data_IF_998725789565
#
_entry.id   IF_998725789565
#
_cell.length_a   1.000
_cell.length_b   1.000
_cell.length_c   1.000
_cell.angle_alpha   90.00
_cell.angle_beta   90.00
_cell.angle_gamma   90.00
#
_symmetry.space_group_name_H-M   'P 1'
#
loop_
_entity.id
_entity.type
_entity.pdbx_description
1 polymer ?
#
# COMPACT_ATOMS: atom_id res chain seq x y z
N UNK A 1 -44.14 3.67 -11.92
CA UNK A 1 -44.36 3.40 -10.37
C UNK A 1 -43.40 3.76 -9.50
N UNK A 2 -42.03 3.17 -9.92
CA UNK A 2 -40.50 3.36 -8.98
C UNK A 2 -40.78 4.52 -8.12
N UNK A 3 -40.95 5.72 -9.25
CA UNK A 3 -41.09 7.26 -8.39
C UNK A 3 -42.08 7.34 -7.54
N UNK A 4 -42.92 6.71 -7.29
CA UNK A 4 -43.59 7.07 -5.54
C UNK A 4 -42.96 6.27 -4.99
N UNK A 5 -42.19 5.71 -4.69
CA UNK A 5 -41.59 4.89 -3.43
C UNK A 5 -40.37 5.93 -3.27
N UNK A 6 -40.02 6.79 -3.58
CA UNK A 6 -38.86 8.03 -3.53
C UNK A 6 -39.93 9.40 -3.31
N UNK A 7 -40.55 8.80 -1.82
CA UNK A 7 -41.27 9.80 -1.51
C UNK A 7 -40.57 11.17 -0.71
N UNK A 8 -41.10 12.26 -1.58
CA UNK A 8 -40.34 13.46 -0.91
C UNK A 8 -39.37 13.91 -0.72
N UNK A 9 -38.45 13.51 -0.35
CA UNK A 9 -37.16 13.49 0.58
C UNK A 9 -35.93 13.23 -1.09
N UNK A 10 -35.74 14.36 -1.13
CA UNK A 10 -34.44 14.98 -1.82
C UNK A 10 -33.02 14.76 -0.69
N UNK A 11 -33.26 13.56 0.01
CA UNK A 11 -32.02 13.24 0.91
C UNK A 11 -30.90 12.21 0.35
N UNK A 12 -29.64 13.03 0.73
CA UNK A 12 -28.27 12.10 0.40
C UNK A 12 -28.71 10.81 1.28
N UNK A 13 -28.47 9.67 0.68
CA UNK A 13 -28.66 8.52 1.10
C UNK A 13 -27.14 8.23 1.61
N UNK A 14 -26.32 7.44 2.66
CA UNK A 14 -25.03 7.17 3.00
C UNK A 14 -25.13 5.82 2.83
N UNK A 15 -24.47 5.32 1.87
CA UNK A 15 -23.76 4.05 1.77
C UNK A 15 -22.36 3.32 1.90
N UNK A 16 -22.07 4.22 2.97
CA UNK A 16 -20.64 4.06 2.98
C UNK A 16 -20.23 3.00 4.15
N UNK A 17 -21.21 2.67 4.48
CA UNK A 17 -20.92 0.88 5.33
C UNK A 17 -21.09 0.06 4.79
N UNK A 18 -22.20 -0.06 3.73
CA UNK A 18 -22.38 -1.33 2.62
C UNK A 18 -20.69 -1.13 1.77
N UNK A 19 -20.83 -0.27 1.29
CA UNK A 19 -19.41 -0.08 0.23
C UNK A 19 -18.11 -0.85 0.80
N UNK A 20 -18.06 -0.39 1.96
CA UNK A 20 -16.48 -1.00 2.66
C UNK A 20 -16.64 -2.39 2.94
N UNK A 21 -18.01 -2.97 3.30
CA UNK A 21 -18.61 -4.71 2.95
C UNK A 21 -18.03 -5.01 1.81
N UNK A 22 -17.68 -5.08 0.76
CA UNK A 22 -17.62 -5.06 -0.14
C UNK A 22 -16.12 -5.53 -0.23
N UNK A 23 -15.79 -6.80 -0.34
CA UNK A 23 -14.70 -7.61 -0.26
C UNK A 23 -13.47 -6.66 -1.11
N UNK A 24 -12.55 -6.07 -0.50
CA UNK A 24 -11.06 -5.81 -0.79
C UNK A 24 -10.38 -6.77 -2.25
N UNK A 25 -10.50 -6.10 -3.08
CA UNK A 25 -9.46 -6.87 -3.84
C UNK A 25 -7.97 -6.12 -3.63
N UNK A 26 -7.26 -6.75 -2.65
CA UNK A 26 -6.14 -6.30 -2.31
C UNK A 26 -4.88 -7.11 -3.62
N UNK A 27 -4.26 -6.13 -4.29
CA UNK A 27 -3.27 -6.06 -4.54
C UNK A 27 -1.86 -6.85 -3.74
N UNK A 28 -0.85 -6.76 -4.84
CA UNK A 28 0.40 -7.64 -4.08
C UNK A 28 0.79 -7.33 -2.92
N UNK A 29 0.69 -5.71 -2.76
CA UNK A 29 1.84 -5.31 -1.47
C UNK A 29 0.54 -5.13 -0.29
N UNK A 30 -0.95 -4.40 -0.96
CA UNK A 30 -1.80 -4.90 0.27
C UNK A 30 -1.66 -6.37 1.32
N UNK A 31 -1.74 -7.25 0.37
CA UNK A 31 -1.43 -8.92 1.15
C UNK A 31 -0.57 -9.60 2.12
N UNK A 32 0.25 -8.25 1.83
CA UNK A 32 2.14 -8.63 2.94
C UNK A 32 1.63 -7.53 3.91
N UNK A 33 0.36 -6.95 4.00
CA UNK A 33 -0.03 -6.00 5.29
C UNK A 33 1.24 -5.06 5.90
N UNK A 34 2.23 -4.42 4.56
CA UNK A 34 3.31 -3.43 5.50
C UNK A 34 3.08 -2.67 5.64
N UNK A 35 1.73 -1.70 5.03
CA UNK A 35 1.37 -0.74 5.31
C UNK A 35 0.20 -1.14 6.83
N UNK A 36 0.38 -0.38 7.96
CA UNK A 36 -0.69 -0.13 9.22
C UNK A 36 -1.68 1.13 8.22
N UNK A 37 -2.80 0.54 8.71
CA UNK A 37 -4.03 1.22 8.45
C UNK A 37 -4.65 2.66 9.78
N UNK A 38 -4.12 3.60 9.30
CA UNK A 38 -4.46 4.27 10.70
C UNK A 38 -5.57 5.63 10.44
N UNK A 39 -6.84 5.53 10.84
CA UNK A 39 -7.76 6.59 10.99
C UNK A 39 -7.39 7.99 11.69
N UNK A 40 -7.63 8.75 10.44
CA UNK A 40 -7.63 10.43 11.22
C UNK A 40 -8.88 11.59 11.18
N UNK A 41 -8.93 12.31 11.77
CA UNK A 41 -10.09 13.15 12.48
C UNK A 41 -9.76 14.27 11.19
N UNK A 42 -8.76 14.66 10.57
CA UNK A 42 -7.98 15.99 9.94
C UNK A 42 -7.67 15.33 8.46
N UNK A 43 -7.71 16.69 7.61
CA UNK A 43 -7.41 16.34 6.08
C UNK A 43 -5.67 16.59 6.04
N UNK A 44 -5.04 16.88 7.64
CA UNK A 44 -3.84 17.26 7.54
C UNK A 44 -3.55 15.97 8.67
N UNK A 45 -2.46 15.46 8.43
CA UNK A 45 -1.87 14.61 9.74
C UNK A 45 -0.29 15.54 10.18
N UNK A 46 -0.44 15.44 11.42
CA UNK A 46 0.83 16.25 12.14
C UNK A 46 1.69 14.81 12.77
N UNK A 47 2.97 14.90 12.81
CA UNK A 47 3.44 13.61 14.01
C UNK A 47 4.91 14.01 14.20
N UNK A 48 5.15 13.61 15.19
CA UNK A 48 6.70 13.96 16.20
C UNK A 48 7.51 12.97 15.95
N UNK A 49 9.03 13.50 15.28
CA UNK A 49 10.47 13.09 15.16
C UNK A 49 10.96 13.43 16.68
N UNK A 50 10.95 12.40 17.45
CA UNK A 50 12.19 12.28 18.50
C UNK A 50 12.86 11.65 17.50
N UNK A 51 14.48 12.82 17.55
CA UNK A 51 15.78 12.38 17.42
C UNK A 51 16.46 11.73 19.06
N UNK A 52 16.65 10.55 19.31
CA UNK A 52 16.94 10.22 20.29
C UNK A 52 18.83 9.61 19.83
N UNK A 53 19.34 10.91 20.14
CA UNK A 53 21.30 10.35 20.83
C UNK A 53 21.37 9.68 21.89
N UNK A 54 21.65 8.19 21.83
CA UNK A 54 22.01 7.16 22.90
C UNK A 54 23.37 7.38 22.69
N UNK A 55 23.46 8.40 23.68
CA UNK A 55 25.34 8.05 24.71
C UNK A 55 25.36 6.95 25.41
N UNK A 56 26.47 7.06 25.00
CA UNK A 56 27.25 5.83 25.88
C UNK A 56 27.73 6.90 27.46
N UNK A 57 27.40 6.50 28.28
CA UNK A 57 27.69 6.65 29.87
C UNK A 57 29.17 6.73 30.01
N UNK A 58 30.07 7.57 30.20
CA UNK A 58 31.41 7.85 30.43
C UNK A 58 31.70 7.22 32.03
N UNK A 59 32.57 6.43 32.36
CA UNK A 59 32.69 6.30 33.72
C UNK A 59 33.96 7.53 34.27
N UNK A 60 33.36 7.80 35.53
CA UNK A 60 34.18 9.00 36.25
C UNK A 60 34.54 8.04 37.65
N UNK A 61 35.24 9.28 38.38
CA UNK A 61 36.20 8.94 39.96
C UNK A 61 34.87 9.26 40.85
N UNK A 62 34.62 8.47 41.29
CA UNK A 62 33.42 8.04 42.44
C UNK A 62 33.63 9.82 43.67
N UNK A 63 32.68 10.21 43.07
CA UNK A 63 32.16 11.65 43.20
C UNK A 63 31.87 12.40 42.47
N UNK A 64 32.26 12.32 41.17
CA UNK A 64 32.21 13.29 40.60
C UNK A 64 30.72 12.78 39.83
N UNK A 65 30.22 14.04 39.11
CA UNK A 65 29.03 14.53 38.16
C UNK A 65 28.92 15.21 37.21
N UNK A 66 29.78 14.19 36.48
CA UNK A 66 30.01 15.76 34.95
C UNK A 66 28.76 14.72 33.96
N UNK A 67 28.43 13.99 33.99
CA UNK A 67 27.80 13.28 32.59
C UNK A 67 26.56 14.09 33.15
N UNK A 68 25.60 14.65 31.60
CA UNK A 68 24.15 15.20 32.11
C UNK A 68 23.45 14.64 31.36
N UNK A 69 22.43 14.59 31.33
CA UNK A 69 21.46 13.86 30.30
C UNK A 69 20.95 15.06 28.80
N UNK A 70 21.16 14.63 27.83
CA UNK A 70 20.73 16.16 26.73
C UNK A 70 19.14 15.31 26.26
N UNK A 71 18.71 16.81 26.14
CA UNK A 71 17.49 16.70 26.19
C UNK A 71 17.02 16.13 24.59
N UNK A 72 15.98 15.49 24.04
CA UNK A 72 15.83 15.07 22.84
C UNK A 72 15.37 16.15 21.67
N UNK A 73 15.79 16.36 20.72
CA UNK A 73 15.66 16.95 19.62
C UNK A 73 14.18 16.52 19.15
N UNK A 74 13.27 17.90 18.76
CA UNK A 74 11.76 16.98 18.55
C UNK A 74 11.82 17.84 16.84
N UNK A 75 11.19 17.38 16.23
CA UNK A 75 11.03 17.93 14.72
C UNK A 75 9.32 17.59 14.60
N UNK A 76 8.90 18.29 14.42
CA UNK A 76 7.40 18.27 13.58
C UNK A 76 7.08 18.38 11.97
N UNK A 77 6.62 17.07 11.76
CA UNK A 77 6.29 17.49 10.51
C UNK A 77 4.67 17.35 10.15
N UNK A 78 4.52 17.98 9.34
CA UNK A 78 3.03 18.39 9.00
C UNK A 78 2.47 17.96 7.43
N UNK A 79 1.78 17.10 6.91
CA UNK A 79 1.52 16.79 5.57
C UNK A 79 -0.12 16.66 5.31
N UNK A 80 -0.38 16.97 3.87
CA UNK A 80 -2.00 17.29 3.83
C UNK A 80 -2.43 15.40 3.07
N UNK A 81 -3.39 15.34 3.48
CA UNK A 81 -3.94 13.90 2.85
C UNK A 81 -4.91 14.32 1.30
N UNK A 82 -3.77 13.43 0.32
CA UNK A 82 -4.71 13.67 -0.61
C UNK A 82 -6.35 13.36 -1.02
N UNK A 83 -6.97 13.96 -1.73
CA UNK A 83 -8.60 13.67 -1.79
C UNK A 83 -8.64 12.85 -3.57
N UNK A 84 -9.27 12.23 -3.66
CA UNK A 84 -9.42 10.81 -4.42
C UNK A 84 -10.92 10.93 -5.03
N UNK A 85 -11.95 12.00 -5.72
CA UNK A 85 -13.44 11.51 -5.55
C UNK A 85 -13.51 10.65 -6.37
N UNK A 86 -14.33 9.58 -6.97
CA UNK A 86 -14.80 9.09 -8.16
C UNK A 86 -16.49 9.17 -8.06
N UNK A 87 -16.97 9.54 -9.48
CA UNK A 87 -18.29 9.89 -9.47
C UNK A 87 -18.98 9.02 -10.40
N UNK A 88 -19.88 8.34 -9.88
CA UNK A 88 -20.95 7.35 -11.09
C UNK A 88 -22.41 8.18 -11.21
N UNK A 89 -22.92 7.33 -11.94
CA UNK A 89 -24.65 7.55 -11.60
C UNK A 89 -25.13 6.52 -12.46
N UNK A 90 -26.66 6.11 -11.56
CA UNK A 90 -27.38 5.41 -12.13
C UNK A 90 -28.07 5.79 -12.84
N UNK A 91 -28.76 5.38 -14.37
CA UNK A 91 -29.42 5.95 -15.21
C UNK A 91 -30.89 4.77 -15.42
N UNK A 92 -32.11 5.48 -15.83
CA UNK A 92 -33.28 4.70 -16.14
C UNK A 92 -32.86 3.63 -17.49
N UNK A 93 -32.14 3.85 -18.07
CA UNK A 93 -31.58 2.60 -19.18
C UNK A 93 -30.84 1.69 -18.77
N UNK A 94 -30.33 1.77 -18.01
CA UNK A 94 -29.35 0.84 -17.22
C UNK A 94 -29.87 -0.32 -16.43
N UNK A 95 -31.58 0.26 -15.91
CA UNK A 95 -32.70 -0.62 -15.54
C UNK A 95 -33.49 -0.71 -16.37
N UNK A 96 -34.10 -0.59 -17.77
CA UNK A 96 -34.51 -0.85 -18.57
C UNK A 96 -33.94 -2.30 -19.57
N UNK A 97 -33.07 -2.06 -19.58
CA UNK A 97 -32.09 -3.78 -20.09
C UNK A 97 -31.83 -4.82 -18.97
N UNK A 98 -31.65 -4.52 -18.27
CA UNK A 98 -31.65 -5.59 -17.07
C UNK A 98 -32.79 -6.16 -16.85
N UNK A 99 -33.11 -7.10 -16.97
CA UNK A 99 -33.97 -8.28 -17.33
C UNK A 99 -33.70 -9.26 -16.52
N UNK A 100 -33.66 -9.21 -15.02
CA UNK A 100 -33.13 -10.12 -13.87
C UNK A 100 -33.45 -11.57 -14.90
N UNK A 101 -33.14 -12.39 -15.07
CA UNK A 101 -33.55 -13.98 -15.38
C UNK A 101 -34.34 -14.27 -14.35
N UNK A 102 -36.10 -14.12 -14.68
CA UNK A 102 -36.87 -15.17 -13.91
C UNK A 102 -37.73 -14.33 -12.84
N UNK A 103 -37.59 -12.94 -12.36
CA UNK A 103 -38.27 -12.51 -11.48
C UNK A 103 -38.77 -11.24 -12.38
N UNK A 104 -39.85 -10.61 -11.95
CA UNK A 104 -40.15 -9.14 -12.36
C UNK A 104 -40.79 -8.48 -11.13
N UNK A 105 -39.46 -7.98 -10.46
CA UNK A 105 -39.46 -7.19 -9.34
C UNK A 105 -38.17 -5.67 -9.48
N UNK A 106 -39.28 -4.30 -9.89
CA UNK A 106 -38.25 -3.59 -10.24
C UNK A 106 -37.23 -3.06 -9.05
N UNK A 107 -38.25 -3.46 -7.93
CA UNK A 107 -37.10 -2.81 -6.75
C UNK A 107 -35.70 -4.01 -6.81
N UNK A 108 -35.78 -4.77 -7.05
CA UNK A 108 -34.59 -5.88 -6.84
C UNK A 108 -33.53 -5.61 -7.81
N UNK A 109 -34.06 -4.90 -9.11
CA UNK A 109 -33.12 -4.83 -10.36
C UNK A 109 -32.35 -3.50 -9.74
N UNK A 110 -33.09 -2.36 -9.44
CA UNK A 110 -32.26 -1.05 -8.93
C UNK A 110 -30.92 -1.97 -7.65
N UNK A 111 -31.23 -2.53 -7.08
CA UNK A 111 -30.30 -3.24 -6.02
C UNK A 111 -29.63 -3.92 -6.71
N UNK A 112 -29.60 -4.74 -7.29
CA UNK A 112 -28.66 -5.22 -8.41
C UNK A 112 -27.47 -4.57 -8.98
N UNK A 113 -28.16 -3.34 -9.55
CA UNK A 113 -27.53 -2.45 -10.57
C UNK A 113 -26.62 -1.55 -9.38
N UNK A 114 -27.16 -1.49 -8.38
CA UNK A 114 -26.37 -0.54 -7.26
C UNK A 114 -25.17 -1.45 -7.19
N UNK A 115 -25.53 -3.04 -6.61
CA UNK A 115 -24.03 -3.26 -5.81
C UNK A 115 -23.13 -3.56 -6.83
N UNK A 116 -23.40 -4.12 -8.28
CA UNK A 116 -22.42 -4.53 -9.48
C UNK A 116 -21.64 -2.94 -9.55
N UNK A 117 -22.31 -1.42 -9.41
CA UNK A 117 -21.45 -0.39 -9.19
C UNK A 117 -20.76 -0.06 -8.35
N UNK A 118 -21.24 -0.67 -7.07
CA UNK A 118 -20.07 -0.27 -5.60
C UNK A 118 -19.32 -1.28 -5.74
N UNK A 119 -19.33 -2.53 -6.29
CA UNK A 119 -18.26 -3.64 -6.93
C UNK A 119 -17.08 -3.34 -7.79
N UNK A 120 -17.51 -2.47 -8.61
CA UNK A 120 -16.37 -1.86 -9.59
C UNK A 120 -15.83 -0.65 -8.97
N UNK A 121 -16.64 0.05 -7.79
CA UNK A 121 -16.38 1.44 -7.58
C UNK A 121 -15.47 1.02 -6.38
N UNK A 122 -16.03 0.08 -5.58
CA UNK A 122 -14.34 -0.34 -4.46
C UNK A 122 -13.29 -0.79 -4.90
N UNK A 123 -13.15 -1.97 -6.55
CA UNK A 123 -12.12 -2.21 -6.93
C UNK A 123 -11.33 -0.90 -7.59
N UNK A 124 -11.91 -0.37 -8.14
CA UNK A 124 -11.29 1.15 -8.50
C UNK A 124 -10.46 2.25 -7.45
N UNK A 125 -11.18 2.10 -6.68
CA UNK A 125 -10.13 2.47 -4.67
C UNK A 125 -9.07 1.71 -4.90
N UNK A 126 -9.78 0.36 -4.81
CA UNK A 126 -8.60 -0.47 -4.04
C UNK A 126 -7.69 -0.78 -4.84
N UNK A 127 -7.59 -0.51 -6.16
CA UNK A 127 -6.32 -0.49 -7.51
C UNK A 127 -5.60 0.63 -7.15
N UNK A 128 -6.33 2.06 -6.79
CA UNK A 128 -5.49 3.27 -6.53
C UNK A 128 -4.90 3.49 -5.58
N UNK A 129 -5.16 2.99 -3.83
CA UNK A 129 -4.76 2.74 -2.98
C UNK A 129 -3.53 1.95 -3.47
N UNK A 130 -3.73 0.46 -3.86
CA UNK A 130 -2.53 0.13 -4.29
C UNK A 130 -1.01 -0.01 -5.06
N UNK A 131 -1.74 1.13 -6.12
CA UNK A 131 -0.82 1.84 -6.64
C UNK A 131 0.32 2.96 -5.68
N UNK A 132 -0.47 3.79 -4.94
CA UNK A 132 -0.38 4.87 -4.19
C UNK A 132 0.80 3.48 -3.31
N UNK A 133 0.56 2.83 -2.39
CA UNK A 133 1.47 2.11 -1.97
C UNK A 133 2.93 1.83 -2.76
N UNK A 134 2.70 1.28 -4.05
CA UNK A 134 3.40 0.99 -4.54
C UNK A 134 4.49 2.18 -5.34
N UNK A 135 4.03 3.27 -5.34
CA UNK A 135 4.76 4.72 -5.40
C UNK A 135 5.17 4.83 -3.76
N UNK A 136 5.10 4.90 -2.92
CA UNK A 136 5.38 5.14 -1.90
C UNK A 136 6.98 4.35 -1.51
N UNK A 137 6.71 2.87 -1.99
CA UNK A 137 7.87 2.16 -1.52
C UNK A 137 8.55 2.63 -3.25
N UNK A 138 8.61 2.56 -4.14
CA UNK A 138 9.64 2.57 -5.38
C UNK A 138 9.88 4.15 -5.20
N UNK A 139 9.27 5.07 -5.27
CA UNK A 139 10.02 6.59 -5.68
C UNK A 139 9.82 7.52 -3.99
N UNK A 140 9.12 7.12 -3.21
CA UNK A 140 9.42 7.60 -1.50
C UNK A 140 8.44 9.03 -1.47
N UNK A 141 7.27 8.72 -2.39
CA UNK A 141 6.90 10.00 -3.12
C UNK A 141 5.28 9.80 -2.69
N UNK A 142 4.40 10.70 -2.36
CA UNK A 142 2.98 10.52 -1.90
C UNK A 142 2.17 10.26 -3.59
N UNK A 143 1.41 9.70 -3.91
CA UNK A 143 0.60 9.74 -4.75
C UNK A 143 -0.43 10.69 -5.12
N UNK A 144 0.14 11.87 -5.87
CA UNK A 144 -0.74 12.82 -6.04
C UNK A 144 -0.44 13.70 -7.24
N UNK A 145 -1.05 12.93 -8.51
CA UNK A 145 -0.68 12.89 -9.91
C UNK A 145 -1.49 14.78 -10.38
N UNK A 146 -1.99 15.32 -9.92
CA UNK A 146 -2.51 16.54 -10.04
C UNK A 146 -1.42 17.75 -9.42
N UNK A 147 -0.69 17.30 -8.93
CA UNK A 147 0.38 18.04 -7.71
C UNK A 147 -0.21 18.92 -6.08
N UNK A 148 -1.48 18.61 -6.42
CA UNK A 148 -2.23 18.93 -4.69
C UNK A 148 -1.16 18.49 -3.90
N UNK A 149 -0.48 17.21 -3.35
CA UNK A 149 0.44 17.39 -2.47
C UNK A 149 1.49 16.86 -2.98
N UNK A 150 2.47 17.77 -2.73
CA UNK A 150 4.00 17.23 -3.24
C UNK A 150 4.67 17.15 -1.61
N UNK A 151 4.86 15.66 -1.58
CA UNK A 151 5.46 15.21 -0.37
C UNK A 151 6.20 13.93 -0.99
N UNK A 152 7.88 14.40 -0.62
CA UNK A 152 8.92 13.18 -0.54
C UNK A 152 9.48 13.24 0.56
N UNK A 153 9.15 11.55 1.25
CA UNK A 153 9.80 11.11 2.53
C UNK A 153 10.83 11.12 2.78
N UNK A 154 11.73 10.91 1.45
CA UNK A 154 13.37 11.03 1.84
C UNK A 154 13.86 12.52 2.07
N UNK A 155 13.80 13.49 1.17
CA UNK A 155 13.51 14.83 1.60
C UNK A 155 13.21 15.08 2.66
N UNK A 156 11.90 15.10 3.19
CA UNK A 156 11.52 15.39 4.64
C UNK A 156 12.56 14.89 5.62
N UNK A 157 13.01 13.51 5.84
CA UNK A 157 13.65 13.14 6.63
C UNK A 157 14.99 13.26 6.32
N UNK A 158 15.39 14.10 5.30
CA UNK A 158 16.68 14.17 5.02
C UNK A 158 17.50 13.10 4.81
N UNK A 159 17.19 11.90 3.95
CA UNK A 159 18.00 10.61 3.80
C UNK A 159 17.76 10.26 2.49
N UNK A 160 19.35 9.77 2.45
CA UNK A 160 19.40 8.91 0.77
C UNK A 160 19.33 8.31 1.08
N UNK A 161 17.73 7.60 0.09
CA UNK A 161 18.09 5.54 -0.07
C UNK A 161 18.43 4.87 -0.85
N UNK A 162 19.38 3.84 0.34
CA UNK A 162 20.54 2.47 0.58
C UNK A 162 19.85 1.94 -1.58
N UNK A 163 21.07 2.16 -2.03
CA UNK A 163 20.93 1.28 -3.32
C UNK A 163 22.02 0.22 -3.43
N UNK A 164 21.50 -1.46 -4.01
CA UNK A 164 22.26 -2.36 -4.13
C UNK A 164 22.73 -2.64 -5.47
N UNK A 165 23.74 -2.80 -5.88
CA UNK A 165 24.06 -3.33 -7.58
C UNK A 165 23.66 -4.77 -7.20
N UNK A 166 22.96 -5.70 -7.82
CA UNK A 166 23.21 -6.85 -8.04
C UNK A 166 24.10 -7.32 -9.24
N UNK A 167 24.77 -6.51 -9.76
CA UNK A 167 25.45 -6.91 -11.09
C UNK A 167 25.21 -8.87 -11.40
N UNK A 168 24.00 -8.63 -12.08
CA UNK A 168 23.78 -10.04 -12.61
C UNK A 168 24.46 -10.63 -14.06
N UNK A 169 25.15 -9.67 -14.53
CA UNK A 169 25.79 -9.62 -15.62
C UNK A 169 27.32 -10.93 -15.60
N UNK A 170 27.51 -10.75 -14.49
CA UNK A 170 28.65 -11.19 -14.22
C UNK A 170 28.51 -12.38 -13.23
N UNK A 171 28.89 -13.81 -13.51
CA UNK A 171 28.42 -14.90 -12.99
C UNK A 171 29.30 -15.93 -11.49
N UNK A 172 29.99 -14.49 -11.42
CA UNK A 172 30.82 -15.00 -10.52
C UNK A 172 30.55 -13.87 -9.47
N UNK A 173 29.67 -12.97 -9.14
CA UNK A 173 28.64 -12.47 -7.92
C UNK A 173 28.30 -12.53 -7.18
N UNK A 174 28.83 -12.81 -5.74
CA UNK A 174 28.11 -13.36 -4.70
C UNK A 174 27.14 -13.23 -4.30
N UNK A 175 25.72 -13.50 -5.11
CA UNK A 175 24.53 -12.59 -4.55
C UNK A 175 23.87 -12.92 -3.49
N UNK A 176 24.31 -13.56 -2.69
CA UNK A 176 23.97 -13.44 -1.22
C UNK A 176 24.75 -12.33 -0.26
N UNK A 177 26.35 -11.83 -0.83
CA UNK A 177 26.78 -10.94 -0.08
C UNK A 177 26.07 -9.70 -0.34
N UNK A 178 25.26 -9.10 -1.50
CA UNK A 178 24.04 -8.26 -1.91
C UNK A 178 23.41 -8.45 -1.48
N UNK A 179 22.57 -9.67 -0.78
CA UNK A 179 21.53 -9.45 0.12
C UNK A 179 21.94 -8.98 1.24
N UNK A 180 22.71 -9.67 2.22
CA UNK A 180 23.38 -9.37 3.23
C UNK A 180 23.75 -7.60 3.42
N UNK A 181 23.95 -7.03 2.46
CA UNK A 181 24.81 -5.80 1.89
C UNK A 181 22.87 -5.18 2.22
N UNK A 182 22.41 -5.08 1.74
CA UNK A 182 20.85 -4.50 1.89
C UNK A 182 20.22 -5.14 3.31
N UNK A 183 20.12 -5.83 4.00
CA UNK A 183 19.75 -6.56 5.11
C UNK A 183 20.32 -5.59 6.22
N UNK A 184 21.91 -5.55 6.19
CA UNK A 184 22.62 -5.01 6.96
C UNK A 184 22.16 -3.85 6.90
N UNK A 185 22.27 -2.98 5.92
CA UNK A 185 21.53 -1.81 5.44
C UNK A 185 19.86 -1.06 6.20
N UNK A 186 19.49 -1.71 6.20
CA UNK A 186 17.98 -1.90 7.00
C UNK A 186 18.00 -2.20 8.20
N UNK A 187 18.79 -3.08 8.49
CA UNK A 187 19.10 -3.18 9.92
C UNK A 187 20.01 -2.35 10.42
N UNK A 188 20.70 -1.61 10.49
CA UNK A 188 21.66 -0.30 11.19
C UNK A 188 21.01 0.78 11.09
N UNK A 189 19.98 0.98 10.35
CA UNK A 189 19.16 2.10 9.91
C UNK A 189 17.65 2.21 10.58
N UNK A 190 17.28 1.34 10.93
CA UNK A 190 15.59 0.45 11.76
C UNK A 190 16.09 0.72 13.15
N UNK A 191 17.48 -0.40 13.62
CA UNK A 191 17.57 -0.55 14.85
C UNK A 191 17.26 0.41 16.30
N UNK A 192 16.81 1.45 15.84
CA UNK A 192 16.13 2.00 16.74
C UNK A 192 15.05 1.64 17.73
N UNK A 193 15.19 0.26 18.50
CA UNK A 193 13.95 -0.02 19.06
C UNK A 193 13.08 -0.70 18.79
N UNK A 194 12.94 -0.79 17.37
CA UNK A 194 11.81 -1.57 16.62
C UNK A 194 12.58 -2.94 16.55
N UNK A 195 11.18 -4.06 16.15
CA UNK A 195 11.30 -5.52 16.12
C UNK A 195 11.32 -5.45 14.73
N UNK A 196 12.02 -5.97 14.09
CA UNK A 196 12.01 -6.21 12.11
C UNK A 196 11.60 -7.72 12.54
N UNK A 197 10.16 -7.92 11.62
CA UNK A 197 10.06 -9.73 11.61
C UNK A 197 10.19 -10.40 10.40
N UNK A 198 10.40 -9.88 9.19
CA UNK A 198 11.09 -10.35 8.13
C UNK A 198 11.60 -9.13 7.08
N UNK A 199 12.05 -9.77 6.13
CA UNK A 199 12.01 -8.82 4.41
C UNK A 199 11.52 -9.30 3.63
N UNK A 200 10.60 -8.28 3.13
CA UNK A 200 10.13 -8.89 1.68
C UNK A 200 10.71 -8.05 0.57
N UNK A 201 11.04 -7.96 -0.57
CA UNK A 201 11.42 -7.74 -2.01
C UNK A 201 10.62 -7.60 -2.82
N UNK A 202 9.96 -7.21 -2.63
CA UNK A 202 9.68 -6.39 -4.23
C UNK A 202 9.96 -6.30 -5.80
N UNK A 203 9.82 -7.75 -6.59
CA UNK A 203 11.03 -7.56 -7.69
C UNK A 203 9.72 -7.11 -8.99
N UNK A 204 10.46 -6.41 -9.80
CA UNK A 204 10.10 -6.94 -11.16
C UNK A 204 10.45 -8.19 -11.71
N UNK A 205 9.25 -8.31 -12.60
CA UNK A 205 9.79 -9.80 -13.58
C UNK A 205 11.12 -9.83 -13.70
N UNK A 206 11.47 -8.99 -14.95
CA UNK A 206 12.88 -9.23 -15.47
C UNK A 206 13.88 -9.44 -14.02
N UNK A 207 13.96 -8.73 -12.86
CA UNK A 207 14.61 -8.76 -11.90
C UNK A 207 14.71 -9.94 -11.39
N UNK A 208 13.54 -10.57 -11.17
CA UNK A 208 13.20 -11.91 -10.41
C UNK A 208 13.53 -13.12 -11.42
N UNK A 209 13.91 -13.14 -13.04
CA UNK A 209 14.09 -14.19 -13.56
C UNK A 209 15.86 -14.36 -13.87
N UNK A 210 16.12 -12.98 -13.87
CA UNK A 210 17.58 -12.99 -13.24
C UNK A 210 18.02 -13.26 -12.27
N UNK A 211 17.65 -12.98 -11.07
CA UNK A 211 17.48 -13.47 -9.65
C UNK A 211 17.46 -14.73 -9.75
N UNK A 212 16.64 -15.37 -9.84
CA UNK A 212 16.33 -17.08 -10.10
C UNK A 212 17.63 -17.69 -11.33
N UNK A 213 18.14 -17.05 -12.29
CA UNK A 213 18.69 -18.06 -12.95
C UNK A 213 20.57 -17.80 -13.14
N UNK A 214 20.63 -16.98 -11.44
CA UNK A 214 22.02 -16.79 -11.62
C UNK A 214 22.57 -17.96 -11.34
N UNK A 215 23.95 -17.84 -11.68
CA UNK A 215 25.02 -19.42 -11.30
C UNK A 215 25.10 -19.65 -9.86
N UNK A 216 25.45 -18.49 -9.25
CA UNK A 216 25.77 -18.89 -7.21
C UNK A 216 24.10 -19.04 -6.87
N UNK A 217 23.19 -18.99 -7.15
CA UNK A 217 21.93 -18.88 -7.17
C UNK A 217 21.37 -20.46 -7.07
N UNK A 218 21.32 -20.50 -8.40
CA UNK A 218 21.11 -22.19 -8.79
C UNK A 218 22.25 -23.14 -7.76
N UNK A 219 23.58 -22.84 -7.98
CA UNK A 219 24.52 -23.46 -7.21
C UNK A 219 24.00 -23.79 -5.80
N UNK A 220 23.58 -22.83 -4.86
CA UNK A 220 23.33 -22.81 -3.64
C UNK A 220 21.56 -24.06 -3.01
N UNK A 221 20.80 -24.36 -4.57
CA UNK A 221 19.88 -25.25 -4.97
C UNK A 221 20.16 -26.63 -5.15
N UNK A 222 21.43 -26.65 -5.71
CA UNK A 222 21.74 -27.90 -6.05
C UNK A 222 21.79 -28.77 -4.43
N UNK A 223 22.16 -28.23 -3.16
CA UNK A 223 22.50 -28.73 -2.07
C UNK A 223 21.10 -28.96 -1.48
N UNK A 224 20.18 -28.50 -1.77
CA UNK A 224 18.98 -28.45 -1.23
C UNK A 224 18.47 -29.79 -1.32
N UNK A 225 18.24 -30.64 -0.18
CA UNK A 225 17.21 -31.87 -0.26
C UNK A 225 16.53 -31.94 -0.33
N UNK A 226 15.61 -32.75 -1.16
CA UNK A 226 14.51 -32.74 -2.27
C UNK A 226 12.71 -32.19 -1.45
N UNK A 227 13.31 -32.62 -0.10
CA UNK A 227 11.87 -31.83 0.63
C UNK A 227 11.22 -30.76 0.85
N UNK A 228 12.14 -29.89 0.44
CA UNK A 228 11.76 -28.88 0.03
C UNK A 228 12.23 -27.90 -0.90
N UNK A 229 11.06 -28.26 -2.22
CA UNK A 229 11.28 -27.50 -3.08
C UNK A 229 11.45 -25.97 -2.98
N UNK A 230 12.10 -24.87 -3.49
CA UNK A 230 11.63 -23.84 -3.12
C UNK A 230 10.58 -23.08 -4.08
N UNK A 231 10.35 -23.95 -5.26
CA UNK A 231 9.61 -23.40 -6.27
C UNK A 231 8.43 -24.21 -6.09
N UNK A 232 8.26 -25.22 -5.66
CA UNK A 232 6.66 -25.94 -4.69
C UNK A 232 5.40 -24.63 -4.38
N UNK A 233 6.26 -23.47 -3.65
CA UNK A 233 5.01 -22.56 -3.45
C UNK A 233 4.63 -21.81 -4.58
N UNK A 234 4.87 -21.99 -6.01
CA UNK A 234 4.11 -21.24 -6.79
C UNK A 234 2.79 -21.76 -6.46
N UNK A 235 2.19 -22.41 -6.01
CA UNK A 235 0.79 -22.66 -6.02
C UNK A 235 -0.23 -22.09 -4.63
N UNK A 236 0.58 -22.25 -3.27
CA UNK A 236 -0.21 -22.14 -2.45
C UNK A 236 -0.64 -21.52 -1.98
N UNK A 237 0.25 -20.18 -2.21
CA UNK A 237 -0.23 -19.01 -1.07
C UNK A 237 -2.01 -18.09 -1.73
N UNK A 238 -2.83 -19.29 -1.92
CA UNK A 238 -3.83 -18.65 -1.76
C UNK A 238 -4.47 -19.49 -1.11
N UNK A 239 -5.01 -19.65 -0.01
CA UNK A 239 -6.08 -19.04 1.32
C UNK A 239 -6.84 -18.33 1.09
N UNK A 240 -8.15 -18.56 0.29
CA UNK A 240 -8.96 -17.44 -0.04
C UNK A 240 -9.77 -17.05 -1.52
N UNK A 241 -10.35 -17.79 -2.65
CA UNK A 241 -11.68 -17.24 -3.10
C UNK A 241 -10.78 -16.22 -3.85
N UNK A 242 -9.98 -15.62 -3.91
CA UNK A 242 -8.99 -14.70 -5.32
C UNK A 242 -8.76 -15.64 -6.42
N UNK A 243 -9.24 -15.84 -7.59
CA UNK A 243 -8.32 -16.29 -9.05
C UNK A 243 -7.12 -15.71 -9.03
N UNK A 244 -6.57 -16.81 -8.01
CA UNK A 244 -5.45 -16.47 -8.84
C UNK A 244 -4.25 -15.75 -9.57
N UNK A 245 -3.74 -15.18 -9.01
CA UNK A 245 -2.62 -14.60 -9.34
C UNK A 245 -1.68 -15.39 -8.83
N UNK A 246 -1.26 -16.37 -10.29
CA UNK A 246 -0.22 -17.49 -9.67
C UNK A 246 0.73 -16.36 -9.67
N UNK A 247 1.30 -16.28 -8.13
CA UNK A 247 2.28 -15.36 -7.74
C UNK A 247 3.54 -16.15 -8.02
N UNK A 248 4.65 -16.39 -8.06
CA UNK A 248 6.14 -16.46 -8.10
C UNK A 248 6.56 -15.50 -6.83
N UNK A 249 7.31 -16.65 -6.10
CA UNK A 249 7.65 -16.45 -4.69
C UNK A 249 8.69 -17.10 -4.38
N UNK A 250 9.91 -16.96 -3.67
CA UNK A 250 11.20 -17.16 -3.91
C UNK A 250 11.78 -17.09 -2.05
N UNK A 251 12.30 -18.16 -1.72
CA UNK A 251 13.14 -17.48 -0.25
C UNK A 251 14.57 -17.87 -0.35
N UNK A 252 15.21 -16.54 -0.24
CA UNK A 252 16.38 -17.01 -0.14
C UNK A 252 17.45 -15.62 0.31
N UNK A 253 18.32 -16.14 0.81
CA UNK A 253 19.11 -15.41 2.03
C UNK A 253 18.36 -14.27 2.82
N UNK A 254 17.31 -15.01 3.49
CA UNK A 254 16.38 -14.41 4.55
C UNK A 254 15.72 -13.45 4.03
N UNK A 255 15.17 -13.36 2.88
CA UNK A 255 14.37 -12.46 2.25
C UNK A 255 13.58 -12.95 1.18
N UNK A 256 12.13 -12.80 1.16
CA UNK A 256 11.28 -13.38 0.59
C UNK A 256 10.70 -12.82 -0.38
N UNK A 257 11.53 -12.95 -2.05
CA UNK A 257 11.27 -12.50 -3.25
C UNK A 257 10.14 -12.37 -3.23
N UNK A 258 9.49 -11.79 -4.21
CA UNK A 258 8.11 -11.30 -4.60
C UNK A 258 8.19 -11.20 -6.08
N UNK A 259 7.35 -11.61 -7.06
CA UNK A 259 7.23 -10.99 -8.36
C UNK A 259 6.26 -10.34 -8.28
N UNK A 260 6.31 -8.82 -8.54
CA UNK A 260 5.48 -8.12 -8.94
C UNK A 260 5.06 -8.24 -10.40
N UNK A 261 3.70 -8.45 -11.06
CA UNK A 261 3.33 -8.64 -12.24
C UNK A 261 2.09 -7.88 -12.59
N UNK A 262 1.65 -7.14 -11.45
CA UNK A 262 0.81 -6.51 -11.29
C UNK A 262 1.00 -4.89 -12.20
N UNK A 263 -0.18 -4.22 -12.85
CA UNK A 263 -0.29 -3.02 -14.00
C UNK A 263 -1.53 -2.75 -13.70
N UNK A 264 -1.52 -1.10 -13.43
CA UNK A 264 -2.56 -0.59 -13.32
C UNK A 264 -2.71 0.37 -14.20
N UNK A 265 -3.82 0.81 -14.98
CA UNK A 265 -3.80 2.09 -16.07
C UNK A 265 -2.43 1.50 -16.97
N UNK A 266 -2.05 0.58 -17.54
CA UNK A 266 -1.15 0.18 -18.29
C UNK A 266 0.63 0.22 -17.93
N UNK A 267 0.52 0.77 -16.58
CA UNK A 267 1.99 0.81 -16.03
C UNK A 267 2.24 -0.05 -15.01
N UNK A 268 3.32 -0.64 -15.50
CA UNK A 268 4.08 -1.71 -14.51
C UNK A 268 4.69 -0.83 -12.97
N UNK A 269 4.21 -1.18 -11.72
CA UNK A 269 4.69 -0.81 -10.66
C UNK A 269 6.04 -0.86 -10.02
N UNK A 270 6.35 -1.68 -10.54
CA UNK A 270 7.91 -1.72 -10.81
C UNK A 270 8.94 -1.38 -11.79
N UNK A 271 9.84 -0.44 -11.77
CA UNK A 271 10.64 -0.67 -13.17
C UNK A 271 11.10 -1.98 -13.31
N UNK A 272 11.14 -2.14 -14.59
CA UNK A 272 11.97 -3.33 -15.31
C UNK A 272 13.55 -3.43 -14.73
N UNK A 273 13.81 -4.68 -13.85
CA UNK A 273 15.47 -4.42 -13.63
C UNK A 273 15.44 -3.63 -12.02
N UNK A 274 14.27 -3.68 -11.68
CA UNK A 274 14.49 -3.23 -10.05
C UNK A 274 13.90 -4.20 -9.27
N UNK A 275 14.41 -3.97 -7.72
CA UNK A 275 13.54 -4.88 -6.95
C UNK A 275 13.73 -3.78 -5.40
N UNK A 276 12.70 -3.68 -4.61
CA UNK A 276 12.70 -2.92 -3.41
C UNK A 276 12.24 -4.09 -2.12
N UNK A 277 13.67 -4.05 -1.54
CA UNK A 277 13.72 -4.83 -0.11
C UNK A 277 12.76 -4.00 1.06
N UNK A 278 11.94 -4.46 1.62
CA UNK A 278 11.11 -3.89 2.40
C UNK A 278 10.77 -4.69 3.75
N UNK A 279 11.06 -3.49 4.86
CA UNK A 279 11.18 -4.32 6.52
C UNK A 279 9.68 -4.51 6.66
N UNK A 280 9.39 -5.52 7.00
CA UNK A 280 7.95 -5.93 7.62
C UNK A 280 8.26 -5.71 9.27
N UNK A 281 6.95 -6.09 10.19
CA UNK A 281 6.51 -6.00 11.22
C UNK A 281 7.06 -4.10 11.86
N UNK A 282 7.38 -3.15 11.75
CA UNK A 282 8.09 -2.36 11.54
C UNK A 282 6.39 -1.57 11.60
N UNK A 283 6.89 0.01 12.65
CA UNK A 283 5.75 1.20 12.47
C UNK A 283 6.08 1.92 11.11
N UNK A 284 6.91 1.82 10.55
CA UNK A 284 7.83 2.41 9.50
C UNK A 284 6.79 2.58 8.25
N UNK A 285 5.66 2.21 8.15
CA UNK A 285 5.04 2.30 7.08
C UNK A 285 3.00 2.58 7.53
N UNK A 286 2.62 3.69 6.79
CA UNK A 286 1.41 3.78 7.87
C UNK A 286 0.42 4.27 6.40
N UNK A 287 -0.72 4.17 6.38
CA UNK A 287 -1.75 4.65 5.37
C UNK A 287 -2.54 5.42 6.46
N UNK A 288 -2.54 6.70 5.97
CA UNK A 288 -3.97 7.41 7.02
C UNK A 288 -5.29 7.85 5.97
N UNK A 289 -5.74 7.48 6.93
CA UNK A 289 -7.27 7.72 6.12
C UNK A 289 -8.17 9.13 6.77
N UNK A 290 -8.71 10.12 5.97
CA UNK A 290 -8.95 11.19 6.12
C UNK A 290 -10.66 11.60 5.77
N UNK A 291 -10.84 11.70 6.41
CA UNK A 291 -12.81 12.23 6.61
C UNK A 291 -13.16 12.54 5.33
N UNK A 292 -14.22 12.31 4.76
CA UNK A 292 -15.00 12.72 3.62
C UNK A 292 -15.15 14.61 3.76
N UNK A 293 -14.94 15.26 2.75
CA UNK A 293 -15.26 16.71 2.94
C UNK A 293 -16.79 16.88 2.51
N UNK A 294 -17.40 16.32 3.54
CA UNK A 294 -19.25 16.86 3.94
C UNK A 294 -19.07 17.67 5.54
N UNK A 295 -20.33 18.37 5.52
CA UNK A 295 -20.30 18.99 6.62
C UNK A 295 -20.91 17.74 8.03
N UNK A 296 -21.27 16.98 7.36
CA UNK A 296 -21.68 15.89 8.54
C UNK A 296 -20.51 14.97 8.74
N UNK A 297 -19.42 15.05 8.62
CA UNK A 297 -18.24 14.43 8.35
C UNK A 297 -17.19 14.99 8.98
N UNK A 298 -17.33 16.50 8.99
CA UNK A 298 -16.49 17.28 9.73
C UNK A 298 -16.17 16.73 11.46
N UNK A 299 -14.40 16.70 11.26
CA UNK A 299 -13.99 15.84 12.78
C UNK A 299 -14.21 14.82 13.18
N UNK A 300 -15.02 13.77 12.23
CA UNK A 300 -15.14 12.57 12.31
C UNK A 300 -14.11 11.57 11.86
N UNK A 301 -13.54 10.40 12.71
CA UNK A 301 -12.76 9.63 11.84
C UNK A 301 -12.56 9.06 10.54
N UNK A 302 -11.40 8.85 9.72
CA UNK A 302 -11.79 9.12 8.24
C UNK A 302 -11.87 7.16 8.08
N UNK A 303 -12.82 6.75 7.11
CA UNK A 303 -12.96 5.96 6.58
C UNK A 303 -12.11 5.60 5.10
N UNK A 304 -12.32 4.34 5.27
CA UNK A 304 -11.13 3.77 3.31
C UNK A 304 -11.81 4.32 2.43
N UNK A 305 -12.98 4.43 2.01
CA UNK A 305 -14.00 5.03 1.27
C UNK A 305 -15.17 5.25 1.95
N UNK A 306 -16.05 6.19 1.09
CA UNK A 306 -17.17 6.93 1.52
C UNK A 306 -18.07 7.29 0.08
N UNK A 307 -19.44 6.72 0.06
CA UNK A 307 -20.30 6.48 -1.09
C UNK A 307 -21.72 7.56 -0.53
N UNK A 308 -22.17 8.22 -1.36
CA UNK A 308 -23.01 8.96 -0.96
C UNK A 308 -24.10 9.16 -2.36
N UNK A 309 -25.08 8.81 -2.44
CA UNK A 309 -26.64 8.53 -3.25
C UNK A 309 -27.37 9.48 -3.10
N UNK A 310 -27.28 10.64 -4.16
CA UNK A 310 -28.52 11.79 -4.51
C UNK A 310 -29.26 11.28 -5.62
N UNK A 311 -30.35 11.84 -5.23
CA UNK A 311 -31.63 11.16 -6.62
C UNK A 311 -31.60 13.00 -7.63
N UNK A 312 -31.04 12.94 -8.50
CA UNK A 312 -31.32 14.44 -9.60
C UNK A 312 -32.59 14.52 -9.19
N UNK A 313 -32.62 16.28 -9.06
CA UNK A 313 -34.11 16.82 -8.80
C UNK A 313 -35.31 16.53 -10.05
N UNK A 314 -34.45 16.84 -11.58
CA UNK A 314 -35.39 16.01 -12.86
C UNK A 314 -35.73 14.51 -12.48
N UNK A 315 -35.47 13.89 -11.46
CA UNK A 315 -35.60 12.77 -11.27
C UNK A 315 -35.16 11.60 -12.80
N UNK A 316 -34.12 12.51 -13.74
CA UNK A 316 -33.63 11.46 -15.04
C UNK A 316 -32.35 11.07 -14.28
N UNK A 317 -31.38 10.72 -13.15
CA UNK A 317 -30.60 9.81 -12.69
C UNK A 317 -30.09 9.86 -11.08
N UNK A 318 -29.63 8.47 -10.94
CA UNK A 318 -29.45 8.76 -9.27
C UNK A 318 -27.87 9.03 -9.62
N UNK A 319 -27.46 9.63 -8.82
CA UNK A 319 -26.37 10.56 -8.71
C UNK A 319 -25.23 9.69 -7.51
N UNK A 320 -24.34 9.07 -7.77
CA UNK A 320 -23.20 8.28 -7.24
C UNK A 320 -22.40 9.16 -6.78
N UNK A 321 -21.92 9.89 -5.43
CA UNK A 321 -20.40 10.64 -5.21
C UNK A 321 -19.41 9.85 -4.68
N UNK A 322 -18.58 9.32 -4.59
CA UNK A 322 -17.78 8.41 -3.88
C UNK A 322 -16.01 9.28 -3.33
N UNK A 323 -15.83 8.81 -2.39
CA UNK A 323 -14.65 9.68 -2.55
C UNK A 323 -13.39 8.44 -1.49
N UNK A 324 -12.64 9.02 -1.82
CA UNK A 324 -11.46 7.50 -0.97
C UNK A 324 -9.93 8.58 0.00
N UNK A 325 -10.05 9.72 0.97
CA UNK A 325 -9.00 10.30 1.09
C UNK A 325 -7.84 9.54 2.05
N UNK A 326 -6.53 9.00 1.11
CA UNK A 326 -5.58 8.60 2.01
C UNK A 326 -4.22 9.19 1.73
N UNK A 327 -3.37 9.07 2.56
CA UNK A 327 -2.16 9.18 2.04
C UNK A 327 -1.19 8.01 2.68
N UNK A 328 -0.03 7.30 2.14
CA UNK A 328 0.57 6.40 2.46
C UNK A 328 1.98 7.29 2.70
N UNK A 329 2.26 7.21 4.18
CA UNK A 329 3.48 7.57 4.83
C UNK A 329 4.51 6.84 5.19
N UNK A 330 5.85 7.11 4.56
CA UNK A 330 6.93 6.66 4.93
C UNK A 330 7.83 6.75 5.73
N UNK A 331 7.55 6.60 7.37
CA UNK A 331 7.67 7.21 8.38
C UNK A 331 9.41 7.43 8.80
N UNK A 332 9.89 6.00 8.29
CA UNK A 332 11.13 5.43 8.23
C UNK A 332 12.19 5.02 6.81
N UNK A 333 12.07 6.18 6.09
CA UNK A 333 12.98 5.86 4.33
C UNK A 333 13.88 4.75 4.28
N UNK A 334 14.70 4.66 5.81
CA UNK A 334 16.01 3.42 5.86
C UNK A 334 15.12 2.45 5.93
N UNK A 335 13.75 1.62 5.90
CA UNK A 335 13.44 0.61 6.21
C UNK A 335 13.12 -0.65 4.57
N UNK A 336 13.36 0.82 3.13
CA UNK A 336 13.48 0.75 2.12
C UNK A 336 14.80 0.64 1.41
N UNK A 337 15.23 -0.23 0.92
CA UNK A 337 16.44 -0.65 -0.34
C UNK A 337 16.03 -0.73 -1.46
N UNK A 338 16.70 0.14 -2.10
CA UNK A 338 16.73 -0.29 -3.64
C UNK A 338 17.83 -1.41 -4.34
N UNK A 339 17.06 -2.22 -4.62
CA UNK A 339 18.18 -3.52 -5.62
C UNK A 339 17.76 -3.23 -7.23
N UNK A 340 18.95 -3.01 -7.80
CA UNK A 340 18.92 -3.01 -9.39
C UNK A 340 20.14 -3.42 -9.44
N UNK A 341 20.31 -3.58 -10.92
CA UNK A 341 21.32 -4.76 -12.14
C UNK A 341 22.03 -3.85 -12.95
N UNK A 342 22.97 -3.02 -13.18
CA UNK A 342 23.74 -2.20 -13.91
C UNK A 342 24.39 -2.69 -15.52
N UNK A 343 24.04 -4.17 -15.13
CA UNK A 343 24.13 -5.22 -16.64
C UNK A 343 23.35 -6.60 -16.60
#
# INVERSE_FOLDING_TARGET
MLIRSFGNNFQVSDWTQELNVVPNQWGTIGQFGIFAEEPVASSTVAFEEIVKDGAVIVDRVRGDRGNQNKDYTRKIHTFAVPHFPLDDAIYPKDLANVRAYAEPNAADELSLVRTRKMERIAQNHSWTLEFARAQAITAGTVYAPNGTVTQDWNSEFGWTRATVDFVFGTGNTEILDKIETGIASIQDNVSNGQSITGIVAFCSPTFFAKLISHPTVKAAYQYYTSTQEPLRQRLSAGGGNSAATVRREFFYGGVQWVEMRDKYAGNQLITSGKAYMVAQGTDAFKTYFAPAERFGLVNTLGERMYMFETPSQNGTKIEIETESNFCNAILRPQAVVECFTSN
#
